data_IF_622739136644
#
_entry.id   IF_622739136644
#
_cell.length_a   1.000
_cell.length_b   1.000
_cell.length_c   1.000
_cell.angle_alpha   90.00
_cell.angle_beta   90.00
_cell.angle_gamma   90.00
#
_symmetry.space_group_name_H-M   'P 1'
#
loop_
_entity.id
_entity.type
_entity.pdbx_description
1 polymer ?
#
# COMPACT_ATOMS: atom_id res chain seq x y z
N UNK A 1 7.04 -12.60 -18.48
CA UNK A 1 6.78 -10.81 -18.44
C UNK A 1 5.97 -10.77 -17.07
N UNK A 2 6.61 -9.82 -16.69
CA UNK A 2 5.70 -9.12 -15.47
C UNK A 2 4.97 -7.90 -15.59
N UNK A 3 3.37 -8.31 -15.35
CA UNK A 3 2.78 -7.15 -15.29
C UNK A 3 1.81 -6.10 -14.23
N UNK A 4 1.89 -4.94 -14.45
CA UNK A 4 1.64 -4.13 -13.49
C UNK A 4 0.56 -3.41 -13.40
N UNK A 5 -0.24 -3.18 -12.09
CA UNK A 5 -1.50 -2.60 -11.88
C UNK A 5 -0.82 -1.29 -11.03
N UNK A 6 -1.53 -0.07 -11.64
CA UNK A 6 -1.13 1.12 -10.98
C UNK A 6 -2.43 1.64 -10.44
N UNK A 7 -2.64 2.15 -9.63
CA UNK A 7 -3.96 3.36 -9.07
C UNK A 7 -3.61 4.56 -7.83
N UNK A 8 -4.82 4.94 -8.33
CA UNK A 8 -4.98 6.30 -7.08
C UNK A 8 -6.24 5.92 -6.65
N UNK A 9 -7.00 5.46 -5.41
CA UNK A 9 -8.11 5.37 -4.34
C UNK A 9 -8.63 6.97 -4.22
N UNK A 10 -9.66 6.69 -4.26
CA UNK A 10 -10.74 7.86 -3.64
C UNK A 10 -10.07 8.56 -2.03
N UNK A 11 -10.31 9.59 -2.12
CA UNK A 11 -9.41 10.60 -0.81
C UNK A 11 -10.80 10.32 -0.03
N UNK A 12 -11.64 10.76 -0.10
CA UNK A 12 -13.01 11.11 0.44
C UNK A 12 -13.81 10.47 1.44
N UNK A 13 -14.30 9.21 0.08
CA UNK A 13 -15.10 8.51 0.39
C UNK A 13 -14.53 6.77 0.44
N UNK A 14 -14.81 6.49 1.51
CA UNK A 14 -14.19 5.03 1.72
C UNK A 14 -14.64 3.96 1.10
N UNK A 15 -16.25 4.27 0.92
CA UNK A 15 -16.93 2.90 0.42
C UNK A 15 -16.60 2.97 -1.22
N UNK A 16 -16.01 4.30 -1.71
CA UNK A 16 -16.03 4.19 -3.20
C UNK A 16 -14.03 3.34 -3.31
N UNK A 17 -13.53 3.96 -2.27
CA UNK A 17 -12.23 2.95 -2.32
C UNK A 17 -12.56 1.46 -2.06
N UNK A 18 -13.72 1.18 -1.54
CA UNK A 18 -13.96 0.28 -1.50
C UNK A 18 -14.17 -0.42 -2.73
N UNK A 19 -14.90 0.08 -3.75
CA UNK A 19 -15.63 -0.17 -5.07
C UNK A 19 -14.80 -0.47 -6.03
N UNK A 20 -13.49 1.15 -6.07
CA UNK A 20 -12.46 0.69 -6.36
C UNK A 20 -11.65 -0.24 -6.49
N UNK A 21 -11.27 -0.75 -5.04
CA UNK A 21 -10.77 -2.23 -4.98
C UNK A 21 -11.11 -3.31 -5.54
N UNK A 22 -12.54 -3.07 -5.42
CA UNK A 22 -13.17 -4.63 -6.09
C UNK A 22 -13.05 -4.88 -7.73
N UNK A 23 -12.81 -3.85 -8.43
CA UNK A 23 -12.90 -3.70 -9.80
C UNK A 23 -11.83 -4.64 -10.14
N UNK A 24 -10.63 -4.19 -9.46
CA UNK A 24 -9.19 -5.49 -9.64
C UNK A 24 -9.61 -6.95 -9.41
N UNK A 25 -11.16 -7.55 -9.23
CA UNK A 25 -11.21 -8.67 -8.48
C UNK A 25 -10.90 -9.58 -9.67
N UNK A 26 -11.34 -8.60 -10.77
CA UNK A 26 -11.53 -10.05 -12.13
C UNK A 26 -10.05 -10.00 -12.63
N UNK A 27 -9.06 -9.19 -12.08
CA UNK A 27 -7.61 -9.44 -12.76
C UNK A 27 -6.27 -9.57 -11.87
N UNK A 28 -7.06 -9.72 -10.73
CA UNK A 28 -5.83 -9.63 -9.41
C UNK A 28 -5.24 -10.99 -9.94
N UNK A 29 -5.08 -12.47 -10.33
CA UNK A 29 -4.36 -13.27 -10.81
C UNK A 29 -3.82 -12.97 -12.05
N UNK A 30 -4.30 -11.91 -12.61
CA UNK A 30 -3.00 -11.82 -14.04
C UNK A 30 -2.22 -10.16 -13.31
N UNK A 31 -2.61 -9.90 -12.08
CA UNK A 31 -1.38 -8.42 -11.99
C UNK A 31 -0.17 -8.96 -10.90
N UNK A 32 0.89 -9.34 -11.22
CA UNK A 32 1.98 -9.59 -10.63
C UNK A 32 2.51 -8.25 -9.59
N UNK A 33 1.98 -7.16 -9.90
CA UNK A 33 2.42 -5.95 -9.01
C UNK A 33 1.23 -5.36 -8.62
N UNK A 34 0.57 -4.42 -7.70
CA UNK A 34 -0.24 -2.99 -7.28
C UNK A 34 0.18 -2.47 -6.59
N UNK A 35 0.41 -1.24 -7.23
CA UNK A 35 0.85 -0.28 -6.71
C UNK A 35 0.33 1.16 -6.53
N UNK A 36 0.92 1.93 -6.10
CA UNK A 36 0.04 3.40 -5.95
C UNK A 36 -0.35 4.11 -5.47
N UNK A 37 -0.58 5.39 -4.96
CA UNK A 37 -1.57 5.73 -3.87
C UNK A 37 -2.56 5.10 -3.97
N UNK A 38 -2.98 4.37 -2.51
CA UNK A 38 -4.29 3.74 -2.51
C UNK A 38 -4.87 4.36 -1.09
N UNK A 39 -4.59 5.51 -0.97
CA UNK A 39 -4.99 6.15 0.46
C UNK A 39 -4.84 4.93 1.59
N UNK A 40 -5.02 5.94 2.79
CA UNK A 40 -4.83 5.06 4.04
C UNK A 40 -5.62 3.97 4.03
N UNK A 41 -5.09 2.75 3.92
CA UNK A 41 -6.44 1.34 4.27
C UNK A 41 -6.49 0.45 5.00
N UNK A 42 -6.27 1.02 6.12
CA UNK A 42 -6.12 0.08 7.65
C UNK A 42 -6.09 1.48 8.99
N UNK A 43 -6.84 1.25 9.71
CA UNK A 43 -6.44 2.76 10.82
C UNK A 43 -5.36 2.68 11.62
N UNK A 44 -4.66 1.62 11.47
CA UNK A 44 -2.99 1.97 11.66
C UNK A 44 -2.30 2.34 10.92
N UNK A 45 -2.42 3.16 9.54
CA UNK A 45 -1.94 3.76 8.51
C UNK A 45 -1.67 5.34 8.84
N UNK A 46 -2.74 5.50 9.54
CA UNK A 46 -3.54 7.17 9.68
C UNK A 46 -2.71 7.93 10.78
N UNK A 47 -2.06 8.81 10.79
CA UNK A 47 -1.64 9.30 12.52
C UNK A 47 -2.70 10.02 12.66
N UNK A 48 -2.85 10.26 14.23
CA UNK A 48 -3.82 10.96 15.35
C UNK A 48 -4.38 11.95 15.09
N UNK A 49 -3.67 12.88 14.00
CA UNK A 49 -4.39 13.89 14.01
C UNK A 49 -4.62 14.16 12.55
N UNK A 50 -5.50 12.52 11.94
CA UNK A 50 -6.19 12.88 10.41
C UNK A 50 -7.39 12.73 10.98
N UNK A 51 -8.04 13.07 10.71
CA UNK A 51 -9.96 13.37 10.86
C UNK A 51 -10.88 12.44 10.69
N UNK A 52 -10.68 11.66 9.62
CA UNK A 52 -11.27 10.59 8.89
C UNK A 52 -10.70 9.36 9.30
N UNK A 53 -11.62 8.15 10.10
CA UNK A 53 -10.62 7.39 10.59
C UNK A 53 -11.30 5.58 9.52
N UNK A 54 -10.76 5.07 9.10
CA UNK A 54 -11.41 4.11 8.08
C UNK A 54 -12.54 2.59 8.97
N UNK A 55 -13.17 2.57 8.57
CA UNK A 55 -14.19 1.48 9.37
C UNK A 55 -13.66 0.28 8.70
N UNK A 56 -13.44 -0.09 7.69
CA UNK A 56 -12.90 -1.30 7.26
C UNK A 56 -11.43 -1.61 7.14
N UNK A 57 -10.66 -2.47 7.41
CA UNK A 57 -9.61 -3.30 7.02
C UNK A 57 -9.69 -3.43 5.44
N UNK A 58 -9.26 -2.40 4.39
CA UNK A 58 -9.38 -2.64 3.30
C UNK A 58 -7.93 -2.91 3.09
N UNK A 59 -7.15 -3.64 3.44
CA UNK A 59 -5.78 -4.85 3.31
C UNK A 59 -6.30 -5.92 3.24
N UNK A 60 -7.23 -6.48 4.13
CA UNK A 60 -7.74 -7.88 4.03
C UNK A 60 -8.40 -8.73 2.63
N UNK A 61 -8.46 -7.87 2.17
CA UNK A 61 -8.97 -8.17 0.86
C UNK A 61 -7.75 -8.40 0.03
N UNK A 62 -6.70 -7.62 -0.03
CA UNK A 62 -5.42 -7.96 -0.71
C UNK A 62 -4.50 -8.99 -0.36
N UNK A 63 -4.40 -8.80 0.65
CA UNK A 63 -3.77 -9.47 1.33
C UNK A 63 -4.11 -11.33 1.63
N UNK A 64 -5.24 -11.32 2.63
CA UNK A 64 -5.70 -12.66 2.57
C UNK A 64 -6.74 -12.86 1.56
N UNK A 65 -7.31 -12.57 0.83
CA UNK A 65 -8.29 -13.55 -0.10
C UNK A 65 -7.49 -13.37 -1.79
N UNK A 66 -6.39 -12.21 -1.93
CA UNK A 66 -5.96 -12.22 -2.84
C UNK A 66 -4.54 -12.66 -2.52
N UNK A 67 -4.07 -13.05 -1.45
CA UNK A 67 -2.36 -13.79 -1.31
C UNK A 67 -1.40 -12.69 -2.10
N UNK A 68 -2.19 -11.29 -2.33
CA UNK A 68 -0.64 -10.33 -2.20
C UNK A 68 0.37 -9.86 -0.81
N UNK A 69 1.00 -9.79 -1.17
CA UNK A 69 2.40 -9.38 0.04
C UNK A 69 2.61 -7.61 -0.21
N UNK A 70 2.77 -7.16 1.19
CA UNK A 70 2.99 -6.03 1.09
C UNK A 70 4.62 -5.89 1.22
N UNK A 71 5.27 -5.09 0.09
CA UNK A 71 6.57 -4.75 -0.35
C UNK A 71 7.59 -4.18 0.74
N UNK A 72 6.75 -3.52 1.40
CA UNK A 72 7.65 -2.56 2.49
C UNK A 72 7.58 -3.64 3.92
N UNK A 73 6.40 -4.50 3.95
CA UNK A 73 6.89 -4.88 5.33
C UNK A 73 7.55 -6.37 5.05
N UNK A 74 7.52 -6.70 4.23
CA UNK A 74 8.35 -7.76 3.78
C UNK A 74 9.72 -7.77 4.02
N UNK A 75 10.54 -6.64 3.75
CA UNK A 75 11.79 -6.18 3.80
C UNK A 75 12.00 -5.49 5.58
N UNK A 76 10.82 -4.74 6.02
CA UNK A 76 10.55 -4.33 7.16
C UNK A 76 9.98 -4.93 8.21
N UNK A 77 9.97 -6.11 8.25
CA UNK A 77 8.64 -7.11 9.24
C UNK A 77 8.50 -6.44 10.64
N UNK A 78 9.51 -5.52 11.28
CA UNK A 78 9.42 -5.39 12.67
C UNK A 78 8.66 -3.86 12.64
N UNK A 79 8.58 -2.97 12.00
CA UNK A 79 8.71 -1.69 11.57
C UNK A 79 6.41 -1.56 11.86
N UNK A 80 6.07 -0.77 12.64
CA UNK A 80 4.71 -1.02 12.74
C UNK A 80 4.04 0.03 11.73
N UNK A 81 2.73 -0.21 11.04
CA UNK A 81 2.16 1.07 10.23
C UNK A 81 2.11 2.18 10.73
N UNK A 82 1.85 2.83 11.95
CA UNK A 82 1.77 3.79 12.44
C UNK A 82 3.54 4.49 12.60
N UNK A 83 4.01 3.99 11.79
CA UNK A 83 5.74 4.01 12.06
C UNK A 83 6.12 4.52 10.86
N UNK A 84 5.15 4.19 9.68
CA UNK A 84 5.20 4.66 8.01
C UNK A 84 4.29 5.75 7.63
N UNK A 85 5.41 6.95 7.08
CA UNK A 85 4.49 8.03 6.75
C UNK A 85 5.37 8.36 5.36
N UNK A 86 3.86 8.06 4.15
CA UNK A 86 4.47 7.60 2.96
C UNK A 86 3.62 9.66 2.65
N UNK A 87 2.76 10.00 2.81
CA UNK A 87 2.39 11.42 2.86
C UNK A 87 2.57 12.47 3.84
N UNK A 88 2.62 13.65 3.64
CA UNK A 88 2.95 15.22 5.00
C UNK A 88 2.84 15.18 6.24
N UNK A 89 1.05 14.52 6.22
CA UNK A 89 0.16 14.45 7.33
C UNK A 89 0.81 13.17 8.20
N UNK A 90 1.86 12.38 7.93
CA UNK A 90 2.60 11.69 9.10
C UNK A 90 1.29 9.57 8.78
N UNK A 91 0.81 9.83 7.41
CA UNK A 91 -0.21 8.78 7.17
C UNK A 91 0.84 8.26 6.04
N UNK A 92 0.51 6.65 5.87
CA UNK A 92 0.50 5.63 5.06
C UNK A 92 -0.31 5.66 3.96
N UNK A 93 0.20 6.24 2.78
CA UNK A 93 -1.42 5.95 1.66
C UNK A 93 -0.46 5.20 0.50
N UNK A 94 0.43 5.39 0.20
CA UNK A 94 1.25 4.61 -1.11
C UNK A 94 1.32 2.98 -0.62
N UNK A 95 1.13 2.38 -1.46
CA UNK A 95 1.88 0.94 -1.21
C UNK A 95 2.37 0.00 -2.62
N UNK A 96 3.09 -1.01 -2.29
CA UNK A 96 3.67 -2.04 -3.30
C UNK A 96 2.67 -3.29 -2.67
N UNK A 97 2.27 -3.61 -3.77
CA UNK A 97 1.40 -5.65 -3.11
C UNK A 97 2.32 -6.00 -4.50
N UNK A 98 2.65 -7.41 -3.74
CA UNK A 98 3.29 -8.44 -4.55
C UNK A 98 2.57 -9.41 -4.90
N UNK A 99 2.30 -10.05 -5.86
CA UNK A 99 2.13 -11.28 -6.33
C UNK A 99 3.48 -12.42 -5.65
N UNK A 100 3.09 -13.48 -4.98
CA UNK A 100 4.10 -14.20 -4.86
C UNK A 100 4.83 -14.92 -5.90
N UNK A 101 4.28 -15.31 -6.92
CA UNK A 101 5.10 -16.04 -7.63
C UNK A 101 6.00 -15.13 -8.62
N UNK A 102 5.96 -14.31 -8.31
CA UNK A 102 7.02 -13.03 -8.68
C UNK A 102 8.25 -12.99 -7.66
N UNK A 103 7.76 -13.29 -6.61
CA UNK A 103 8.78 -13.23 -5.32
C UNK A 103 10.65 -13.91 -5.67
N UNK A 104 10.63 -14.45 -6.53
CA UNK A 104 11.97 -14.16 -7.09
C UNK A 104 12.45 -13.81 -7.90
N UNK A 105 11.95 -12.53 -8.90
CA UNK A 105 12.15 -12.33 -9.88
C UNK A 105 13.17 -11.06 -9.67
N UNK A 106 13.09 -10.66 -8.37
CA UNK A 106 13.42 -9.21 -8.07
C UNK A 106 14.22 -8.84 -6.72
N UNK A 107 14.72 -7.70 -6.57
CA UNK A 107 15.19 -7.23 -4.75
C UNK A 107 14.79 -6.63 -4.43
N UNK A 108 14.05 -6.48 -3.76
CA UNK A 108 13.55 -5.60 -2.63
C UNK A 108 14.91 -5.12 -1.44
N UNK A 109 15.18 -3.80 -2.27
CA UNK A 109 16.19 -2.85 -1.15
C UNK A 109 15.84 -2.29 -0.07
N UNK A 110 16.41 -2.65 1.16
CA UNK A 110 15.99 -1.57 1.93
C UNK A 110 16.39 0.05 1.90
N UNK A 111 15.77 0.53 2.09
CA UNK A 111 15.60 2.23 1.66
C UNK A 111 16.52 2.50 2.91
N UNK A 112 17.78 3.48 2.86
CA UNK A 112 18.70 3.69 3.90
C UNK A 112 18.61 5.01 3.65
N UNK A 113 17.33 5.93 4.42
CA UNK A 113 17.36 7.00 4.73
C UNK A 113 18.43 8.09 4.99
N UNK A 114 18.96 8.96 4.27
CA UNK A 114 19.72 10.18 4.77
C UNK A 114 18.67 11.31 4.81
N UNK A 115 18.18 12.11 6.08
CA UNK A 115 18.26 12.93 6.00
C UNK A 115 16.84 14.05 5.25
N UNK A 116 16.05 13.25 5.20
CA UNK A 116 15.11 14.10 4.26
C UNK A 116 13.54 13.72 4.47
N UNK A 117 12.87 14.19 5.68
CA UNK A 117 11.35 13.73 5.60
C UNK A 117 10.20 14.96 5.13
N UNK A 118 10.59 15.57 4.60
CA UNK A 118 9.92 16.87 3.88
C UNK A 118 9.21 17.06 2.52
N UNK A 119 9.57 16.31 1.77
CA UNK A 119 9.19 16.32 0.25
C UNK A 119 8.40 15.23 0.07
N UNK A 120 7.10 15.06 -0.36
CA UNK A 120 6.08 14.62 -1.51
C UNK A 120 6.48 13.34 -2.16
N UNK A 121 5.23 12.19 -1.79
CA UNK A 121 5.44 10.82 -1.99
C UNK A 121 6.95 10.30 -2.09
N UNK A 122 7.39 10.02 -1.13
CA UNK A 122 8.74 8.89 -0.85
C UNK A 122 8.30 7.77 -1.51
N UNK A 123 9.32 8.38 -2.56
CA UNK A 123 8.83 7.03 -3.56
C UNK A 123 9.44 5.39 -3.25
N UNK A 124 8.66 4.46 -3.44
CA UNK A 124 8.81 3.16 -2.56
C UNK A 124 9.35 2.36 -3.77
N UNK A 125 10.61 2.93 -4.25
CA UNK A 125 11.36 2.42 -5.25
C UNK A 125 12.80 2.24 -5.24
#
# INVERSE_FOLDING_TARGET
NVTLAVTHFDYLDEDDRLKQIKEFNSYEHNIDILMGDMNALIREDYSDNYYQKPRFDLTQLKTYEWNYQDAFKKINPTLKNEQVATCPYGTRIDYIYIYPRINDHWNLNKYQNKQDISSFQNVLL
#
